data_IF_160088321031
#
_entry.id   IF_160088321031
#
_cell.length_a   1.000
_cell.length_b   1.000
_cell.length_c   1.000
_cell.angle_alpha   90.00
_cell.angle_beta   90.00
_cell.angle_gamma   90.00
#
_symmetry.space_group_name_H-M   'P 1'
#
loop_
_entity.id
_entity.type
_entity.pdbx_description
1 polymer ?
#
# COMPACT_ATOMS: atom_id res chain seq x y z
N UNK A 1 -45.38 49.44 -27.04
CA UNK A 1 -43.97 48.54 -26.81
C UNK A 1 -44.25 48.21 -25.72
N UNK A 2 -44.12 46.59 -26.08
CA UNK A 2 -44.39 45.81 -24.34
C UNK A 2 -43.04 44.93 -24.45
N UNK A 3 -42.63 45.24 -23.02
CA UNK A 3 -40.92 44.50 -22.71
C UNK A 3 -41.93 43.29 -21.90
N UNK A 4 -41.47 42.16 -22.34
CA UNK A 4 -41.84 40.90 -22.10
C UNK A 4 -40.11 40.27 -20.84
N UNK A 5 -40.77 40.53 -19.70
CA UNK A 5 -39.94 39.68 -18.83
C UNK A 5 -39.30 38.10 -19.25
N UNK A 6 -38.69 37.66 -19.38
CA UNK A 6 -37.87 36.22 -19.46
C UNK A 6 -37.34 35.59 -17.93
N UNK A 7 -38.28 35.08 -17.31
CA UNK A 7 -38.17 34.18 -16.10
C UNK A 7 -37.16 32.98 -16.34
N UNK A 8 -35.95 33.39 -16.43
CA UNK A 8 -34.99 32.40 -16.10
C UNK A 8 -35.41 31.41 -15.01
N UNK A 9 -35.72 29.67 -14.80
CA UNK A 9 -35.54 28.88 -14.55
C UNK A 9 -34.07 28.39 -14.21
N UNK A 10 -33.52 28.31 -13.18
CA UNK A 10 -32.54 27.89 -12.44
C UNK A 10 -32.64 26.82 -11.93
N UNK A 11 -32.12 25.91 -12.93
CA UNK A 11 -32.49 24.36 -12.69
C UNK A 11 -31.32 24.18 -11.47
N UNK A 12 -31.52 23.63 -10.41
CA UNK A 12 -30.92 23.77 -9.13
C UNK A 12 -30.14 21.99 -9.87
N UNK A 13 -29.48 21.44 -9.95
CA UNK A 13 -28.86 20.32 -9.76
C UNK A 13 -28.64 19.68 -8.46
N UNK A 14 -29.75 19.10 -8.42
CA UNK A 14 -29.30 18.48 -6.44
C UNK A 14 -28.35 17.80 -6.59
N UNK A 15 -27.43 17.50 -5.73
CA UNK A 15 -26.48 16.37 -5.95
C UNK A 15 -27.06 15.53 -4.54
N UNK A 16 -27.40 14.13 -4.81
CA UNK A 16 -27.66 13.14 -3.85
C UNK A 16 -26.52 12.73 -3.28
N UNK A 17 -26.87 12.91 -1.95
CA UNK A 17 -25.85 11.93 -0.98
C UNK A 17 -24.59 12.20 -0.59
N UNK A 18 -24.09 13.27 0.39
CA UNK A 18 -23.34 13.38 1.22
C UNK A 18 -23.98 12.97 2.17
N UNK A 19 -24.29 11.24 2.82
CA UNK A 19 -24.60 11.11 3.57
C UNK A 19 -24.05 10.95 4.97
N UNK A 20 -23.68 11.93 5.72
CA UNK A 20 -24.14 11.84 6.85
C UNK A 20 -23.69 10.71 7.58
N UNK A 21 -22.63 10.69 8.00
CA UNK A 21 -22.02 9.42 8.96
C UNK A 21 -22.00 10.28 10.40
N UNK A 22 -23.28 10.21 10.87
CA UNK A 22 -23.84 11.17 12.22
C UNK A 22 -24.83 10.25 13.08
N UNK A 23 -24.95 9.12 12.97
CA UNK A 23 -25.78 9.03 14.19
C UNK A 23 -25.67 7.96 15.49
N UNK A 24 -24.92 8.55 16.17
CA UNK A 24 -25.20 7.51 17.57
C UNK A 24 -25.29 6.37 17.83
N UNK A 25 -24.73 5.37 18.68
CA UNK A 25 -24.95 4.37 19.21
C UNK A 25 -24.15 4.75 20.57
N UNK A 26 -24.82 5.06 21.55
CA UNK A 26 -24.29 5.63 22.68
C UNK A 26 -24.36 4.28 23.80
N UNK A 27 -23.88 3.24 23.93
CA UNK A 27 -23.22 2.59 25.03
C UNK A 27 -21.80 2.11 24.98
N UNK A 28 -21.36 2.51 26.33
CA UNK A 28 -20.08 2.18 26.62
C UNK A 28 -18.84 3.64 26.48
N UNK A 29 -18.32 4.51 27.10
CA UNK A 29 -17.58 5.42 26.62
C UNK A 29 -16.08 5.18 26.99
N UNK A 30 -15.42 4.54 26.45
CA UNK A 30 -14.30 4.27 25.65
C UNK A 30 -13.80 5.03 24.37
N UNK A 31 -13.86 5.80 24.07
CA UNK A 31 -13.17 6.73 23.31
C UNK A 31 -13.08 6.49 22.10
N UNK A 32 -13.98 6.31 20.82
CA UNK A 32 -13.90 6.18 19.27
C UNK A 32 -13.06 7.57 18.83
N UNK A 33 -12.74 8.20 19.75
CA UNK A 33 -11.76 9.63 19.42
C UNK A 33 -10.15 8.73 19.41
N UNK A 34 -9.55 8.05 20.12
CA UNK A 34 -8.13 7.63 19.98
C UNK A 34 -8.20 6.43 18.84
N UNK A 35 -9.23 5.88 17.97
CA UNK A 35 -8.77 4.93 16.87
C UNK A 35 -8.86 6.02 15.50
N UNK A 36 -9.83 6.93 15.61
CA UNK A 36 -9.78 7.92 13.96
C UNK A 36 -8.22 8.65 14.33
N UNK A 37 -7.20 9.15 15.16
CA UNK A 37 -5.68 9.23 15.26
C UNK A 37 -5.05 8.40 14.19
N UNK A 38 -5.72 7.10 14.04
CA UNK A 38 -4.38 6.21 13.77
C UNK A 38 -4.22 6.74 11.80
N UNK A 39 -4.69 7.17 11.51
CA UNK A 39 -3.95 7.69 10.04
C UNK A 39 -4.25 8.98 9.42
N UNK A 40 -3.75 9.31 8.70
CA UNK A 40 -3.84 10.71 8.23
C UNK A 40 -3.94 10.30 6.13
N UNK A 41 -4.68 11.14 5.85
CA UNK A 41 -5.41 11.11 4.55
C UNK A 41 -4.83 12.49 4.00
N UNK A 42 -4.27 12.08 2.58
CA UNK A 42 -4.39 13.69 1.62
C UNK A 42 -4.95 12.84 0.30
N UNK A 43 -5.50 13.86 -0.91
CA UNK A 43 -5.93 13.66 -2.22
C UNK A 43 -4.66 13.51 -3.46
N UNK A 44 -4.43 12.71 -3.98
CA UNK A 44 -3.07 12.68 -4.37
C UNK A 44 -3.27 12.34 -5.84
N UNK A 45 -3.45 13.30 -6.61
CA UNK A 45 -2.90 13.09 -8.62
C UNK A 45 -2.34 12.23 -8.71
N UNK A 46 -2.69 11.69 -9.97
CA UNK A 46 -1.98 10.72 -10.82
C UNK A 46 -1.52 10.97 -11.75
N UNK A 47 -0.55 11.34 -12.56
CA UNK A 47 -0.29 11.87 -13.77
C UNK A 47 0.56 10.74 -14.71
N UNK A 48 -0.02 10.35 -15.87
CA UNK A 48 0.18 9.22 -16.40
C UNK A 48 0.73 10.06 -17.69
N UNK A 49 1.97 9.49 -18.43
CA UNK A 49 2.71 10.45 -19.60
C UNK A 49 2.33 8.97 -20.81
N UNK A 50 1.82 9.33 -21.98
CA UNK A 50 1.56 8.90 -22.79
C UNK A 50 2.86 8.99 -23.85
N UNK A 51 3.25 8.21 -24.85
CA UNK A 51 4.41 7.85 -26.11
C UNK A 51 4.28 7.39 -26.96
N UNK A 52 4.48 7.51 -28.10
CA UNK A 52 4.15 6.86 -29.12
C UNK A 52 5.11 5.75 -29.13
N UNK A 53 4.74 4.59 -28.85
CA UNK A 53 5.01 2.95 -28.42
C UNK A 53 6.58 2.97 -30.00
N UNK A 54 7.64 2.23 -29.24
CA UNK A 54 8.74 1.89 -30.09
C UNK A 54 8.62 1.34 -31.23
N UNK A 55 7.43 0.23 -31.38
CA UNK A 55 7.21 -1.19 -31.93
C UNK A 55 6.05 -1.01 -32.94
N UNK A 56 6.22 -1.55 -34.02
CA UNK A 56 4.35 -1.43 -34.79
C UNK A 56 3.43 -1.93 -34.24
N UNK A 57 3.99 -2.80 -33.03
CA UNK A 57 2.95 -3.65 -32.71
C UNK A 57 2.27 -3.02 -31.20
N UNK A 58 3.05 -1.92 -30.85
CA UNK A 58 2.21 -1.05 -29.49
C UNK A 58 1.85 0.27 -30.16
N UNK A 59 1.03 0.88 -30.13
CA UNK A 59 0.38 2.21 -30.32
C UNK A 59 1.25 3.29 -29.31
N UNK A 60 0.90 2.97 -28.21
CA UNK A 60 1.35 3.92 -27.10
C UNK A 60 2.13 2.97 -26.02
N UNK A 61 2.98 3.99 -25.51
CA UNK A 61 3.32 3.55 -23.81
C UNK A 61 2.72 4.46 -23.38
N UNK A 62 2.78 3.42 -21.74
CA UNK A 62 1.88 4.69 -21.15
C UNK A 62 2.49 4.65 -19.94
N UNK A 63 3.15 5.97 -18.77
CA UNK A 63 3.78 5.49 -18.05
C UNK A 63 3.38 6.25 -16.71
N UNK A 64 3.06 6.20 -15.72
CA UNK A 64 3.38 7.04 -14.13
C UNK A 64 4.60 7.76 -13.94
N UNK A 65 4.59 9.57 -14.51
CA UNK A 65 5.73 10.29 -14.28
C UNK A 65 5.52 11.32 -13.33
N UNK A 66 4.51 11.69 -12.80
CA UNK A 66 4.41 12.52 -11.71
C UNK A 66 3.11 12.40 -10.78
N UNK A 67 3.18 12.57 -9.86
CA UNK A 67 2.04 12.71 -8.81
C UNK A 67 1.71 14.47 -8.23
N UNK A 68 0.04 14.82 -7.85
CA UNK A 68 0.13 16.49 -7.86
C UNK A 68 -0.49 16.28 -6.67
N UNK A 69 -0.11 16.42 -5.15
CA UNK A 69 -0.80 16.46 -3.87
C UNK A 69 -1.83 17.39 -3.64
N UNK A 70 -2.87 17.28 -3.06
CA UNK A 70 -3.75 18.32 -3.20
C UNK A 70 -4.77 18.25 -4.09
N UNK A 71 -4.64 17.55 -5.15
CA UNK A 71 -5.20 17.52 -6.97
C UNK A 71 -6.82 17.57 -6.37
N UNK A 72 -7.34 18.02 -6.84
CA UNK A 72 -8.86 17.80 -7.08
C UNK A 72 -9.19 16.80 -8.40
N UNK A 73 -10.55 15.98 -7.93
CA UNK A 73 -10.83 15.01 -8.52
C UNK A 73 -10.54 15.51 -9.69
N UNK A 74 -9.85 14.55 -10.62
CA UNK A 74 -10.01 14.01 -12.15
C UNK A 74 -10.19 12.42 -12.54
N UNK A 75 -10.88 12.61 -14.17
CA UNK A 75 -10.95 11.72 -14.68
C UNK A 75 -9.88 11.77 -16.18
N UNK A 76 -8.81 11.15 -16.37
CA UNK A 76 -8.41 11.62 -17.87
C UNK A 76 -8.17 12.60 -18.15
N UNK A 77 -8.03 13.63 -17.68
CA UNK A 77 -7.58 15.38 -18.07
C UNK A 77 -6.37 15.15 -18.62
N UNK A 78 -6.27 15.85 -19.80
CA UNK A 78 -5.19 16.42 -20.35
C UNK A 78 -4.91 17.77 -19.74
N UNK A 79 -3.62 17.01 -19.80
CA UNK A 79 -3.14 18.22 -18.61
C UNK A 79 -1.68 19.31 -19.79
N UNK A 80 -1.30 18.47 -20.61
CA UNK A 80 -0.38 18.98 -21.59
C UNK A 80 0.05 17.94 -22.34
N UNK A 81 0.00 18.72 -23.70
CA UNK A 81 0.66 17.97 -25.46
C UNK A 81 1.81 18.40 -25.67
N UNK A 82 2.88 17.87 -26.02
CA UNK A 82 3.85 18.21 -26.59
C UNK A 82 4.40 17.38 -27.80
N UNK A 83 3.74 17.40 -28.95
CA UNK A 83 3.82 16.58 -30.30
C UNK A 83 2.66 15.18 -29.66
N UNK A 84 3.78 13.94 -30.21
CA UNK A 84 2.51 13.00 -29.99
C UNK A 84 2.69 12.49 -28.19
N UNK A 85 3.87 12.99 -27.66
CA UNK A 85 3.61 13.02 -26.05
C UNK A 85 2.44 13.81 -25.55
N UNK A 86 1.28 12.99 -24.71
CA UNK A 86 0.37 13.83 -24.13
C UNK A 86 0.72 13.45 -22.77
N UNK A 87 0.19 14.51 -21.63
CA UNK A 87 0.24 14.08 -19.76
C UNK A 87 -1.25 14.46 -19.62
N UNK A 88 -1.61 13.06 -18.73
CA UNK A 88 -2.85 13.38 -18.62
C UNK A 88 -2.78 12.98 -16.69
N UNK A 89 -3.52 14.10 -15.75
CA UNK A 89 -4.35 13.59 -15.28
C UNK A 89 -5.53 12.19 -14.86
N UNK A 90 -4.75 11.39 -14.76
CA UNK A 90 -5.97 10.07 -14.85
C UNK A 90 -7.13 9.66 -13.44
N UNK A 91 -6.28 9.88 -12.02
CA UNK A 91 -7.15 9.95 -11.01
C UNK A 91 -6.64 10.72 -10.01
N UNK A 92 -7.68 10.85 -8.86
CA UNK A 92 -7.13 11.59 -7.79
C UNK A 92 -7.61 10.49 -6.41
N UNK A 93 -6.61 9.99 -6.09
CA UNK A 93 -6.77 8.74 -5.01
C UNK A 93 -6.52 9.26 -3.32
N UNK A 94 -6.74 8.73 -2.37
CA UNK A 94 -6.35 9.12 -1.15
C UNK A 94 -4.85 8.53 -0.87
N UNK A 95 -4.16 9.40 -0.76
CA UNK A 95 -2.73 8.49 -0.19
C UNK A 95 -2.97 8.82 1.67
N UNK A 96 -2.98 7.56 1.64
CA UNK A 96 -3.17 7.04 3.24
C UNK A 96 -2.06 6.99 4.14
N UNK A 97 -1.74 7.58 5.42
CA UNK A 97 -0.10 6.99 6.17
C UNK A 97 -1.25 6.82 7.17
N UNK A 98 -0.90 5.39 7.63
CA UNK A 98 -0.96 4.36 9.03
C UNK A 98 0.15 4.50 9.71
N UNK A 99 -0.03 4.40 11.15
CA UNK A 99 0.98 4.56 12.47
C UNK A 99 1.32 2.86 12.21
N UNK A 100 1.21 2.27 12.02
CA UNK A 100 1.74 0.64 11.59
C UNK A 100 2.80 0.49 10.52
N UNK A 101 2.82 1.29 9.83
CA UNK A 101 3.37 1.27 8.35
C UNK A 101 4.32 2.89 8.49
N UNK A 102 4.90 2.77 9.31
CA UNK A 102 5.89 4.29 10.18
C UNK A 102 7.52 3.96 9.34
N UNK A 103 7.81 2.32 9.76
CA UNK A 103 8.72 1.97 9.69
C UNK A 103 9.26 1.67 7.99
N UNK A 104 8.05 1.35 7.11
CA UNK A 104 8.35 1.52 5.74
C UNK A 104 8.37 2.51 5.21
N UNK A 105 7.65 3.74 5.55
CA UNK A 105 7.85 5.01 5.20
C UNK A 105 9.21 5.64 5.66
N UNK A 106 10.31 4.88 6.67
CA UNK A 106 11.35 5.10 6.91
C UNK A 106 12.18 4.49 5.65
N UNK A 107 11.66 3.27 5.30
CA UNK A 107 12.65 2.80 4.55
C UNK A 107 12.79 3.19 3.46
N UNK A 108 11.05 4.00 2.89
CA UNK A 108 11.01 4.67 1.78
C UNK A 108 11.98 5.94 1.68
N UNK A 109 11.85 6.77 2.93
CA UNK A 109 12.61 7.70 3.00
C UNK A 109 13.74 8.04 2.99
N UNK A 110 14.40 6.52 2.99
CA UNK A 110 16.00 6.39 2.86
C UNK A 110 16.61 6.26 1.74
N UNK A 111 15.52 6.19 0.85
CA UNK A 111 16.20 5.98 -0.60
C UNK A 111 16.64 6.98 -1.16
N UNK A 112 17.53 6.43 -2.03
CA UNK A 112 18.43 8.30 -2.73
C UNK A 112 17.45 9.08 -3.53
N UNK A 113 16.17 8.64 -3.95
CA UNK A 113 15.16 9.09 -4.94
C UNK A 113 13.70 8.41 -3.91
N UNK A 114 13.11 9.13 -2.36
CA UNK A 114 11.86 8.82 -2.21
C UNK A 114 10.84 9.19 -3.34
N UNK A 115 10.02 7.64 -3.21
CA UNK A 115 8.99 7.49 -4.54
C UNK A 115 7.71 7.06 -3.73
N UNK A 116 6.35 7.75 -4.23
CA UNK A 116 4.96 7.08 -4.40
C UNK A 116 4.92 5.42 -5.16
N UNK A 117 4.57 4.97 -4.60
CA UNK A 117 4.08 3.79 -5.41
C UNK A 117 2.82 3.66 -5.65
N UNK A 118 2.65 3.89 -7.53
CA UNK A 118 0.93 3.64 -8.14
C UNK A 118 1.08 2.37 -8.37
N UNK A 119 0.19 1.99 -7.40
CA UNK A 119 -0.39 0.37 -7.89
C UNK A 119 -1.49 0.53 -9.54
N UNK A 120 -1.35 -0.19 -10.30
CA UNK A 120 -2.45 0.27 -11.46
C UNK A 120 -2.63 -1.60 -11.92
N UNK A 121 -3.57 -1.05 -13.07
CA UNK A 121 -4.11 -2.44 -13.67
C UNK A 121 -4.65 -2.28 -15.13
N UNK A 122 -4.79 -3.05 -15.73
CA UNK A 122 -5.55 -2.88 -17.21
C UNK A 122 -6.68 -2.64 -16.98
N UNK A 123 -7.10 -0.89 -17.33
CA UNK A 123 -8.32 -0.41 -17.52
C UNK A 123 -9.25 -0.76 -18.45
N UNK A 124 -10.79 -0.35 -17.51
CA UNK A 124 -11.83 -0.98 -18.28
C UNK A 124 -12.64 0.30 -19.10
N UNK A 125 -13.83 -0.33 -19.94
CA UNK A 125 -14.19 0.80 -20.91
C UNK A 125 -13.63 1.88 -21.51
N UNK A 126 -12.69 0.97 -21.67
CA UNK A 126 -12.02 1.94 -22.96
C UNK A 126 -10.87 2.77 -22.23
N UNK A 127 -10.57 2.79 -20.89
CA UNK A 127 -9.37 3.68 -20.13
C UNK A 127 -8.26 2.57 -20.50
N UNK A 128 -7.12 3.20 -21.13
CA UNK A 128 -5.88 2.27 -20.83
C UNK A 128 -5.10 1.32 -19.36
N UNK A 129 -5.40 2.77 -18.09
CA UNK A 129 -5.37 2.05 -17.31
C UNK A 129 -6.06 2.60 -16.21
N UNK A 130 -6.17 1.60 -15.15
CA UNK A 130 -6.80 1.77 -14.10
C UNK A 130 -5.80 2.43 -12.82
N UNK A 131 -6.26 3.33 -12.18
CA UNK A 131 -5.32 3.45 -10.79
C UNK A 131 -6.11 2.62 -9.54
N UNK A 132 -5.81 1.54 -9.18
CA UNK A 132 -6.07 0.80 -8.06
C UNK A 132 -6.00 1.08 -6.61
N UNK A 133 -3.82 1.74 -6.26
CA UNK A 133 -3.65 2.41 -5.32
C UNK A 133 -3.07 3.37 -5.21
N UNK A 134 -2.53 4.21 -4.01
CA UNK A 134 -0.96 4.90 -4.19
C UNK A 134 -0.42 5.16 -3.14
N UNK A 135 0.80 4.38 -2.88
CA UNK A 135 1.11 4.46 -1.46
C UNK A 135 2.65 4.96 -1.09
N UNK A 136 2.83 5.10 -0.06
CA UNK A 136 3.96 5.57 0.44
C UNK A 136 5.12 4.66 1.14
N UNK A 137 4.68 3.46 1.10
CA UNK A 137 4.66 2.18 1.65
C UNK A 137 5.39 1.28 0.66
N UNK A 138 6.84 0.72 0.57
CA UNK A 138 7.50 0.16 -0.44
C UNK A 138 7.04 -1.08 0.05
N UNK A 139 6.98 -1.44 1.29
CA UNK A 139 6.19 -3.62 1.60
C UNK A 139 4.76 -3.08 1.15
N UNK A 140 3.96 -2.57 1.47
CA UNK A 140 2.49 -2.54 0.54
C UNK A 140 2.66 -2.34 -1.02
N UNK A 141 3.43 -2.07 -1.68
CA UNK A 141 4.11 -1.94 -3.22
C UNK A 141 4.41 -3.03 -3.28
N UNK A 142 5.05 -3.73 -2.61
CA UNK A 142 5.79 -5.20 -3.17
C UNK A 142 4.85 -6.44 -2.98
N UNK A 143 3.70 -6.26 -2.20
CA UNK A 143 2.98 -7.51 -2.09
C UNK A 143 1.93 -7.13 -3.17
N UNK A 144 1.01 -5.82 -3.94
CA UNK A 144 0.66 -5.89 -5.09
C UNK A 144 1.83 -6.55 -6.16
N UNK A 145 3.27 -5.99 -6.02
CA UNK A 145 3.83 -6.53 -7.04
C UNK A 145 3.90 -8.26 -7.10
N UNK A 146 4.07 -8.71 -6.27
CA UNK A 146 4.36 -10.44 -6.22
C UNK A 146 3.26 -10.94 -6.13
N UNK A 147 1.85 -10.19 -6.62
CA UNK A 147 0.88 -10.95 -7.20
C UNK A 147 0.84 -11.42 -8.35
N UNK A 148 1.51 -10.20 -9.12
CA UNK A 148 1.66 -10.46 -10.65
C UNK A 148 0.18 -9.81 -11.40
N UNK A 149 -0.44 -9.64 -10.95
CA UNK A 149 -2.31 -8.90 -11.20
C UNK A 149 -2.07 -7.48 -11.83
N UNK A 150 -1.49 -6.53 -10.44
CA UNK A 150 -1.11 -5.57 -11.01
C UNK A 150 0.22 -4.67 -11.24
N UNK A 151 0.42 -3.64 -12.13
CA UNK A 151 1.60 -2.95 -12.23
C UNK A 151 1.67 -2.12 -10.94
N UNK A 152 3.09 -2.19 -10.65
CA UNK A 152 3.42 -1.24 -9.71
C UNK A 152 4.64 0.24 -10.33
N UNK A 153 4.29 0.88 -10.05
CA UNK A 153 5.20 1.81 -11.00
C UNK A 153 6.14 3.33 -9.80
N UNK A 154 6.92 3.21 -9.80
CA UNK A 154 7.67 4.49 -8.60
C UNK A 154 7.43 5.67 -9.31
N UNK A 155 7.21 6.52 -8.63
CA UNK A 155 6.77 7.80 -9.04
C UNK A 155 7.57 8.87 -8.02
N UNK A 156 8.65 9.42 -8.41
CA UNK A 156 9.76 10.57 -7.16
C UNK A 156 8.60 11.30 -6.78
N UNK A 157 8.71 11.28 -5.18
CA UNK A 157 8.02 12.46 -4.29
C UNK A 157 8.11 13.93 -4.70
N UNK A 158 7.39 14.70 -4.62
CA UNK A 158 7.75 15.98 -4.20
C UNK A 158 8.16 16.13 -2.86
N UNK A 159 8.83 17.47 -2.72
CA UNK A 159 9.30 18.12 -1.70
C UNK A 159 8.51 17.91 -0.54
N UNK A 160 7.51 19.31 -0.69
CA UNK A 160 6.47 18.76 -0.25
C UNK A 160 5.54 17.93 0.29
N UNK A 161 5.58 16.77 -0.34
CA UNK A 161 5.09 15.12 -0.08
C UNK A 161 6.33 14.64 0.66
N UNK A 162 7.51 14.49 0.95
CA UNK A 162 8.34 13.86 1.72
C UNK A 162 8.90 14.77 2.91
N UNK A 163 8.38 15.75 3.34
CA UNK A 163 8.09 16.45 4.11
C UNK A 163 7.07 16.02 4.77
N UNK A 164 5.58 16.36 4.54
CA UNK A 164 4.34 15.54 4.99
C UNK A 164 4.98 14.21 5.24
N UNK A 165 4.97 13.08 4.64
CA UNK A 165 5.55 11.77 4.92
C UNK A 165 6.80 11.76 6.13
N UNK A 166 7.69 12.76 6.39
CA UNK A 166 8.72 12.36 7.71
C UNK A 166 8.31 13.48 8.55
N UNK A 167 7.49 14.26 8.26
CA UNK A 167 6.69 15.05 9.75
C UNK A 167 5.90 13.80 10.44
N UNK A 168 4.91 13.17 9.46
CA UNK A 168 3.98 11.98 9.86
C UNK A 168 5.02 11.26 11.28
N UNK A 169 6.01 10.27 10.37
CA UNK A 169 7.00 9.47 10.94
C UNK A 169 7.58 10.26 12.12
N UNK A 170 8.31 11.15 12.01
CA UNK A 170 8.72 12.19 13.20
C UNK A 170 7.92 12.04 14.58
N UNK A 171 6.35 12.40 14.22
CA UNK A 171 5.08 12.03 14.84
C UNK A 171 4.89 10.99 15.64
N UNK A 172 4.81 9.26 15.11
CA UNK A 172 4.05 8.60 15.20
C UNK A 172 5.07 7.21 15.37
N UNK A 173 6.72 7.52 14.56
CA UNK A 173 7.30 6.17 14.88
C UNK A 173 7.68 5.61 16.03
N UNK A 174 7.50 4.72 16.57
CA UNK A 174 8.28 3.96 17.62
C UNK A 174 9.07 3.15 17.32
N UNK A 175 10.43 3.26 18.07
CA UNK A 175 11.09 2.58 17.08
C UNK A 175 11.28 1.12 18.40
N UNK A 176 10.98 -0.01 17.54
CA UNK A 176 10.80 -1.53 18.44
C UNK A 176 12.17 -1.76 18.56
N UNK A 177 12.41 -1.87 19.98
CA UNK A 177 13.75 -2.09 20.50
C UNK A 177 13.51 -4.36 20.23
N UNK A 178 14.67 -4.49 19.19
CA UNK A 178 14.41 -5.98 18.77
C UNK A 178 15.23 -6.77 20.07
N UNK A 179 13.84 -7.29 20.92
CA UNK A 179 13.98 -8.26 21.44
C UNK A 179 14.26 -9.90 21.43
N UNK A 180 15.34 -10.11 21.29
CA UNK A 180 15.95 -11.54 20.55
C UNK A 180 15.11 -12.35 21.50
N UNK A 181 14.46 -13.25 20.53
CA UNK A 181 13.66 -14.34 21.74
C UNK A 181 14.54 -15.13 22.18
N UNK A 182 14.46 -15.37 23.42
CA UNK A 182 15.02 -16.31 23.89
C UNK A 182 14.44 -17.31 23.80
N UNK A 183 15.75 -18.22 23.05
CA UNK A 183 15.80 -19.37 22.49
C UNK A 183 15.19 -20.87 23.52
N UNK A 184 14.21 -21.02 24.10
CA UNK A 184 14.05 -22.26 25.05
C UNK A 184 14.77 -22.76 24.64
N UNK A 185 16.13 -23.13 25.39
CA UNK A 185 17.16 -24.21 25.77
C UNK A 185 16.68 -25.77 25.60
N UNK A 186 16.30 -26.49 25.21
CA UNK A 186 15.39 -27.79 24.69
C UNK A 186 16.18 -28.01 26.03
N UNK A 187 15.32 -28.43 26.96
CA UNK A 187 16.04 -29.37 28.33
C UNK A 187 17.06 -30.18 28.09
N UNK A 188 18.22 -30.60 27.92
CA UNK A 188 19.06 -31.26 27.51
C UNK A 188 19.18 -32.60 28.19
N UNK A 189 18.49 -32.25 29.29
CA UNK A 189 18.36 -33.28 30.54
C UNK A 189 17.33 -34.44 30.28
N UNK A 190 16.71 -34.00 29.27
CA UNK A 190 15.10 -35.42 28.69
C UNK A 190 16.86 -36.29 27.47
N UNK A 191 16.99 -37.15 28.86
CA UNK A 191 17.77 -38.60 27.75
C UNK A 191 16.55 -39.20 27.21
N UNK A 192 16.38 -38.81 26.21
CA UNK A 192 15.47 -39.79 25.48
C UNK A 192 16.58 -40.68 24.78
N UNK A 193 16.50 -42.02 25.69
CA UNK A 193 17.14 -43.28 25.66
C UNK A 193 16.76 -44.00 24.36
N UNK A 194 16.60 -43.27 23.24
CA UNK A 194 16.16 -43.42 22.04
C UNK A 194 15.79 -45.24 21.66
N UNK A 195 15.06 -44.92 22.73
CA UNK A 195 13.97 -46.31 23.28
C UNK A 195 12.90 -46.18 22.87
N UNK A 196 12.21 -46.39 21.22
CA UNK A 196 11.09 -46.25 20.96
C UNK A 196 9.95 -47.04 21.70
N UNK A 197 8.84 -46.46 21.72
CA UNK A 197 7.85 -46.85 22.55
C UNK A 197 7.77 -48.54 22.67
N UNK A 198 8.11 -49.24 24.36
CA UNK A 198 8.46 -50.17 24.64
C UNK A 198 7.09 -51.10 23.78
N UNK A 199 6.31 -50.86 23.37
CA UNK A 199 5.03 -51.62 22.87
C UNK A 199 5.10 -52.08 21.29
N UNK A 200 6.03 -51.20 21.08
CA UNK A 200 6.37 -51.51 19.31
C UNK A 200 7.56 -52.16 19.06
N UNK A 201 6.96 -53.52 19.02
CA UNK A 201 8.21 -54.91 18.51
C UNK A 201 8.84 -54.53 16.91
N UNK A 202 9.62 -53.94 16.95
CA UNK A 202 10.52 -54.11 15.56
C UNK A 202 11.11 -55.41 15.24
N UNK A 203 10.93 -55.71 14.41
CA UNK A 203 12.11 -56.90 13.97
C UNK A 203 13.33 -56.75 13.09
N UNK A 204 13.27 -55.31 12.94
CA UNK A 204 14.53 -54.96 12.53
C UNK A 204 14.74 -53.48 12.72
N UNK A 205 15.35 -52.96 13.51
CA UNK A 205 16.03 -51.60 13.68
C UNK A 205 16.91 -50.90 13.04
N UNK A 206 16.35 -50.64 12.06
CA UNK A 206 17.95 -50.58 11.16
C UNK A 206 18.38 -48.77 11.71
N UNK A 207 17.80 -47.85 12.67
CA UNK A 207 18.00 -46.83 13.36
C UNK A 207 18.68 -46.77 14.29
N UNK A 208 18.77 -47.81 15.08
CA UNK A 208 19.19 -48.43 16.57
C UNK A 208 20.91 -47.53 16.24
N UNK A 209 21.21 -46.38 17.04
CA UNK A 209 22.28 -45.73 17.58
C UNK A 209 23.17 -47.29 18.00
N UNK A 210 24.43 -47.40 18.30
CA UNK A 210 25.42 -48.07 18.43
C UNK A 210 25.20 -47.34 20.19
N UNK A 211 25.10 -48.39 21.14
CA UNK A 211 25.64 -47.86 22.24
C UNK A 211 26.68 -47.91 22.40
N UNK A 212 26.94 -46.65 23.11
CA UNK A 212 28.42 -46.36 23.90
C UNK A 212 28.96 -47.53 24.90
N UNK A 213 29.00 -48.46 24.59
CA UNK A 213 30.09 -49.46 25.44
C UNK A 213 30.74 -48.99 26.58
N UNK A 214 30.27 -48.87 27.82
CA UNK A 214 30.98 -48.34 29.11
C UNK A 214 32.70 -49.17 28.88
N UNK A 215 33.57 -48.48 28.95
CA UNK A 215 34.89 -49.06 29.11
C UNK A 215 34.78 -49.03 31.05
N UNK A 216 34.28 -50.55 31.26
CA UNK A 216 34.91 -50.85 32.86
C UNK A 216 36.43 -51.03 32.53
N UNK A 217 36.95 -50.36 33.46
CA UNK A 217 38.24 -50.18 33.86
C UNK A 217 38.32 -51.13 35.39
#
# INVERSE_FOLDING_TARGET
MRWRKSTGKSTLIFWPNIAIWGQKSQKNGITLEAEQQKSISMPLGVVFRRVPGVTRWVAHVWKAVAVLPGAGAADWKELRREGDTVEFHAATLPLELFRTDTEAYLHGLSAKVPAIYVVMREGTDGQPLEVVLVTASPYEAQDYADTGEELVEKVPMTEGLIAWVRAYVEEHHEDEVFIKRRRDKARVDRHEDGIGDARIRQVADVYRAPGSKERVH
#
